data_IF_779458061603
#
_entry.id   IF_779458061603
#
_cell.length_a   1.000
_cell.length_b   1.000
_cell.length_c   1.000
_cell.angle_alpha   90.00
_cell.angle_beta   90.00
_cell.angle_gamma   90.00
#
_symmetry.space_group_name_H-M   'P 1'
#
loop_
_entity.id
_entity.type
_entity.pdbx_description
1 polymer ?
#
# COMPACT_ATOMS: atom_id res chain seq x y z
N UNK A 1 78.84 32.68 15.75
CA UNK A 1 78.41 33.43 16.19
C UNK A 1 77.04 33.98 15.66
N UNK A 2 75.69 33.53 16.65
CA UNK A 2 74.84 34.26 16.85
C UNK A 2 73.95 35.14 15.08
N UNK A 3 73.11 35.09 15.40
CA UNK A 3 71.01 35.06 16.09
C UNK A 3 69.79 35.40 14.97
N UNK A 4 68.95 34.10 14.46
CA UNK A 4 67.46 34.71 15.12
C UNK A 4 66.87 35.92 13.87
N UNK A 5 66.19 35.46 13.14
CA UNK A 5 64.95 35.88 13.08
C UNK A 5 64.00 34.92 12.56
N UNK A 6 62.96 34.03 12.74
CA UNK A 6 62.12 34.44 13.24
C UNK A 6 60.83 35.28 12.59
N UNK A 7 60.40 34.73 11.45
CA UNK A 7 58.63 35.74 11.35
C UNK A 7 57.75 34.36 10.95
N UNK A 8 57.10 34.25 12.02
CA UNK A 8 55.73 33.13 12.19
C UNK A 8 54.86 33.92 10.90
N UNK A 9 54.11 33.20 10.08
CA UNK A 9 52.77 33.20 9.57
C UNK A 9 52.04 32.52 9.11
N UNK A 10 50.92 32.56 10.42
CA UNK A 10 50.05 31.23 10.58
C UNK A 10 48.98 31.59 9.31
N UNK A 11 48.80 30.72 8.26
CA UNK A 11 47.67 31.00 7.55
C UNK A 11 46.65 29.70 8.27
N UNK A 12 45.76 30.37 8.89
CA UNK A 12 44.74 28.85 9.64
C UNK A 12 43.67 29.34 7.74
N UNK A 13 43.57 29.00 6.91
CA UNK A 13 43.05 28.31 6.69
C UNK A 13 41.28 27.85 7.51
N UNK A 14 40.16 29.08 7.52
CA UNK A 14 39.03 28.21 8.61
C UNK A 14 38.11 27.81 7.24
N UNK A 15 38.59 26.49 6.91
CA UNK A 15 37.37 25.59 6.33
C UNK A 15 36.27 25.13 7.08
N UNK A 16 35.08 26.33 6.85
CA UNK A 16 33.81 26.57 7.42
C UNK A 16 33.42 25.01 7.03
N UNK A 17 32.59 24.83 7.89
CA UNK A 17 31.84 23.33 7.77
C UNK A 17 30.46 23.46 7.03
N UNK A 18 30.77 22.20 5.55
CA UNK A 18 29.61 22.01 5.04
C UNK A 18 29.30 20.66 6.24
N UNK A 19 29.04 20.94 7.34
CA UNK A 19 28.39 19.76 7.87
C UNK A 19 26.28 19.59 6.79
N UNK A 20 26.89 18.65 5.74
CA UNK A 20 25.85 18.26 5.22
C UNK A 20 24.79 17.94 6.48
N UNK A 21 23.77 18.69 6.40
CA UNK A 21 22.23 17.46 7.15
C UNK A 21 22.45 16.90 5.94
N UNK A 22 22.35 15.47 5.97
CA UNK A 22 22.18 14.30 5.22
C UNK A 22 20.82 14.55 6.13
N UNK A 23 19.85 14.88 5.95
CA UNK A 23 18.60 14.42 6.10
C UNK A 23 18.60 12.79 6.10
N UNK A 24 18.76 12.46 7.10
CA UNK A 24 18.72 11.00 7.25
C UNK A 24 17.49 10.16 6.94
N UNK A 25 17.29 9.86 5.58
CA UNK A 25 16.10 9.20 4.92
C UNK A 25 15.95 8.07 6.45
N UNK A 26 14.71 8.21 6.77
CA UNK A 26 13.92 7.16 8.26
C UNK A 26 13.76 6.07 7.11
N UNK A 27 15.31 5.46 7.26
CA UNK A 27 15.04 4.26 6.49
C UNK A 27 14.43 2.90 7.35
N UNK A 28 12.90 2.63 7.13
CA UNK A 28 12.07 1.24 7.29
C UNK A 28 12.92 0.04 7.82
N UNK A 29 13.57 -0.71 8.95
CA UNK A 29 13.84 -1.95 8.77
C UNK A 29 12.81 -2.96 8.32
N UNK A 30 13.08 -3.47 7.50
CA UNK A 30 12.35 -4.91 6.97
C UNK A 30 13.31 -6.25 7.04
N UNK A 31 12.61 -6.99 6.48
CA UNK A 31 12.72 -8.78 6.43
C UNK A 31 12.01 -9.31 5.06
N UNK A 32 12.72 -9.51 4.00
CA UNK A 32 12.28 -10.11 3.12
C UNK A 32 12.38 -11.54 2.97
N UNK A 33 13.19 -12.31 3.97
CA UNK A 33 13.31 -14.03 4.31
C UNK A 33 12.16 -14.64 5.67
N UNK A 34 11.46 -13.79 6.48
CA UNK A 34 10.87 -13.93 7.24
C UNK A 34 9.39 -14.53 6.33
N UNK A 35 9.13 -15.77 7.31
CA UNK A 35 7.93 -16.49 6.91
C UNK A 35 6.84 -16.00 7.77
N UNK A 36 5.80 -15.66 6.72
CA UNK A 36 4.52 -14.99 7.20
C UNK A 36 3.43 -16.04 8.10
N UNK A 37 3.71 -17.63 7.55
CA UNK A 37 2.93 -18.24 8.13
C UNK A 37 3.61 -18.97 9.44
N UNK A 38 4.43 -18.58 10.27
CA UNK A 38 4.78 -18.89 11.82
C UNK A 38 3.77 -17.59 12.54
N UNK A 39 3.16 -16.44 12.16
CA UNK A 39 3.23 -15.10 12.42
C UNK A 39 1.45 -15.58 12.58
N UNK A 40 0.85 -15.46 14.03
CA UNK A 40 -0.38 -15.69 14.53
C UNK A 40 -1.48 -14.28 13.69
N UNK A 41 -2.33 -15.14 12.87
CA UNK A 41 -3.36 -14.69 12.81
C UNK A 41 -4.08 -13.56 13.70
N UNK A 42 -4.44 -12.34 13.10
CA UNK A 42 -5.17 -11.04 13.80
C UNK A 42 -6.82 -11.62 13.54
N UNK A 43 -7.42 -10.95 14.65
CA UNK A 43 -9.24 -10.57 14.65
C UNK A 43 -9.43 -9.76 13.84
N UNK A 44 -10.32 -10.39 12.71
CA UNK A 44 -10.56 -9.00 11.74
C UNK A 44 -11.69 -7.69 12.58
N UNK A 45 -10.93 -6.41 12.53
CA UNK A 45 -11.96 -5.35 13.02
C UNK A 45 -11.81 -4.08 12.40
N UNK A 46 -12.65 -3.26 12.74
CA UNK A 46 -13.17 -1.98 12.07
C UNK A 46 -11.92 -1.55 11.55
N UNK A 47 -10.81 -1.27 12.25
CA UNK A 47 -9.35 -0.80 12.02
C UNK A 47 -8.56 -1.56 10.76
N UNK A 48 -8.81 -2.87 10.86
CA UNK A 48 -7.99 -4.06 9.40
C UNK A 48 -8.79 -3.51 8.62
N UNK A 49 -10.22 -3.39 8.45
CA UNK A 49 -11.25 -3.21 7.39
C UNK A 49 -11.38 -1.79 6.62
N UNK A 50 -10.98 -0.49 7.48
CA UNK A 50 -10.25 0.87 7.28
C UNK A 50 -9.27 0.98 6.73
N UNK A 51 -8.01 -0.36 7.34
CA UNK A 51 -6.54 -0.26 6.60
C UNK A 51 -6.52 -0.80 4.96
N UNK A 52 -7.50 -1.58 4.62
CA UNK A 52 -7.78 -2.21 3.50
C UNK A 52 -8.21 -0.97 2.55
N UNK A 53 -8.51 0.03 2.83
CA UNK A 53 -8.92 0.69 1.61
C UNK A 53 -7.56 0.92 0.62
N UNK A 54 -8.44 1.27 -0.49
CA UNK A 54 -7.72 1.33 -1.95
C UNK A 54 -7.53 2.92 -2.05
N UNK A 55 -5.97 2.88 -2.93
CA UNK A 55 -5.21 4.07 -3.19
C UNK A 55 -6.29 5.55 -3.48
N UNK A 56 -6.91 5.42 -4.58
CA UNK A 56 -8.06 6.50 -4.32
C UNK A 56 -8.64 6.70 -3.61
N UNK A 57 -9.19 5.66 -2.37
CA UNK A 57 -10.00 6.27 -1.42
C UNK A 57 -9.32 6.70 -0.72
N UNK A 58 -7.64 6.05 -0.15
CA UNK A 58 -6.81 6.85 0.98
C UNK A 58 -6.42 8.55 1.07
N UNK A 59 -6.35 8.35 -1.07
CA UNK A 59 -5.95 9.92 -0.96
C UNK A 59 -7.25 10.87 -0.94
N UNK A 60 -8.45 10.33 -0.73
CA UNK A 60 -9.31 11.47 -0.23
C UNK A 60 -9.58 11.43 1.12
N UNK A 61 -9.04 10.26 2.06
CA UNK A 61 -8.81 11.07 3.50
C UNK A 61 -7.62 11.55 4.14
N UNK A 62 -7.99 12.42 4.72
CA UNK A 62 -6.83 13.09 5.32
C UNK A 62 -6.10 12.94 6.68
N UNK A 63 -6.18 11.19 6.83
CA UNK A 63 -5.67 11.00 7.77
C UNK A 63 -4.29 9.83 7.11
N UNK A 64 -3.40 9.55 8.00
CA UNK A 64 -1.86 8.96 8.17
C UNK A 64 -1.54 8.07 8.72
N UNK A 65 -2.03 6.83 8.66
CA UNK A 65 -1.73 5.55 9.67
C UNK A 65 -0.58 5.14 9.19
N UNK A 66 0.79 5.80 10.17
CA UNK A 66 2.18 5.73 9.69
C UNK A 66 2.08 3.85 10.02
N UNK A 67 3.96 3.36 10.24
CA UNK A 67 4.21 2.35 10.26
C UNK A 67 4.52 1.88 11.52
N UNK A 68 5.19 3.32 12.21
CA UNK A 68 5.56 2.86 14.07
C UNK A 68 4.30 2.67 14.57
N UNK A 69 2.94 3.37 14.42
CA UNK A 69 2.01 3.53 14.99
C UNK A 69 1.51 2.30 14.97
N UNK A 70 1.31 1.49 13.64
CA UNK A 70 0.95 0.29 13.04
C UNK A 70 1.84 -0.81 14.06
N UNK A 71 2.91 -0.67 14.04
CA UNK A 71 3.56 -1.51 14.90
C UNK A 71 3.85 -1.81 16.33
N UNK A 72 3.57 -0.32 17.24
CA UNK A 72 3.12 -0.34 18.04
C UNK A 72 1.45 -1.11 18.86
N UNK A 73 0.74 -1.04 17.65
CA UNK A 73 -0.91 -1.61 17.97
C UNK A 73 -0.45 -3.10 17.47
N UNK A 74 0.55 -3.62 17.17
CA UNK A 74 0.95 -4.92 16.47
C UNK A 74 -0.29 -5.48 15.54
N UNK A 75 -0.43 -4.33 14.81
CA UNK A 75 -0.90 -4.73 13.33
C UNK A 75 0.25 -5.26 12.26
N UNK A 76 1.44 -4.62 12.74
CA UNK A 76 2.08 -4.92 11.99
C UNK A 76 3.35 -5.30 12.50
N UNK A 77 4.00 -6.65 12.27
CA UNK A 77 5.03 -7.33 12.49
C UNK A 77 5.95 -7.47 11.45
N UNK A 78 5.78 -7.80 10.15
CA UNK A 78 6.93 -8.05 8.76
C UNK A 78 6.53 -6.88 8.22
N UNK A 79 7.58 -6.24 7.61
CA UNK A 79 7.79 -5.57 6.54
C UNK A 79 8.42 -6.25 5.73
N UNK A 80 8.41 -5.94 4.57
CA UNK A 80 9.24 -6.22 3.07
C UNK A 80 9.68 -5.01 2.27
N UNK A 81 10.51 -5.01 1.68
CA UNK A 81 11.03 -3.92 0.69
C UNK A 81 11.59 -4.67 -0.69
N UNK A 82 10.81 -3.86 -1.74
CA UNK A 82 10.73 -4.44 -3.23
C UNK A 82 10.26 -3.09 -3.80
N UNK A 83 11.52 -3.48 -4.77
CA UNK A 83 11.13 -2.03 -6.37
C UNK A 83 10.77 -1.15 -6.06
N UNK A 84 12.18 -0.26 -4.26
CA UNK A 84 11.28 0.92 -4.11
C UNK A 84 10.82 1.26 -3.26
N UNK A 85 9.65 0.14 -2.56
CA UNK A 85 8.49 0.49 -1.83
C UNK A 85 8.59 -0.37 -0.55
N UNK A 86 8.18 0.09 0.43
CA UNK A 86 7.93 -0.82 1.57
C UNK A 86 6.94 -1.30 1.67
N UNK A 87 6.51 -2.39 1.89
CA UNK A 87 4.87 -3.12 2.01
C UNK A 87 5.09 -3.95 3.53
N UNK A 88 3.72 -4.07 4.21
CA UNK A 88 3.67 -5.00 5.00
C UNK A 88 2.68 -6.13 4.49
N UNK A 89 2.51 -7.38 5.36
CA UNK A 89 1.79 -8.41 5.24
C UNK A 89 1.37 -8.76 6.30
N UNK A 90 0.15 -9.22 6.75
CA UNK A 90 -0.36 -9.68 8.22
C UNK A 90 -0.85 -10.14 7.84
N UNK A 91 -1.43 -11.58 8.51
CA UNK A 91 -2.52 -12.53 8.49
C UNK A 91 -3.64 -12.33 8.81
N UNK A 92 -4.84 -12.69 8.69
CA UNK A 92 -5.89 -11.82 9.43
C UNK A 92 -7.19 -13.73 8.95
N UNK A 93 -7.80 -13.31 10.34
CA UNK A 93 -8.66 -14.44 10.31
C UNK A 93 -9.53 -14.92 9.00
N UNK A 94 -10.19 -16.06 9.24
CA UNK A 94 -10.47 -16.48 7.54
C UNK A 94 -9.77 -16.67 6.59
N UNK A 95 -8.43 -16.75 6.78
CA UNK A 95 -7.30 -17.30 5.82
C UNK A 95 -7.14 -15.77 4.91
N UNK A 96 -7.72 -14.50 5.48
CA UNK A 96 -7.14 -13.41 4.76
C UNK A 96 -6.02 -13.35 5.37
N UNK A 97 -5.07 -12.04 4.23
CA UNK A 97 -4.41 -11.17 4.72
C UNK A 97 -4.37 -9.63 4.31
N UNK A 98 -3.81 -9.20 5.13
CA UNK A 98 -3.91 -7.36 4.82
C UNK A 98 -2.60 -6.95 4.32
N UNK A 99 -2.89 -6.85 3.21
CA UNK A 99 -1.34 -6.10 2.51
C UNK A 99 -1.22 -4.54 2.41
N UNK A 100 -0.58 -3.98 3.36
CA UNK A 100 -0.55 -2.56 3.43
C UNK A 100 1.33 -1.93 2.46
N UNK A 101 0.22 -0.90 1.72
CA UNK A 101 1.75 0.13 0.98
C UNK A 101 1.86 0.97 1.79
N UNK A 102 3.42 1.62 2.05
CA UNK A 102 3.49 2.83 2.75
C UNK A 102 4.28 3.92 1.42
N UNK A 103 3.49 5.12 1.77
CA UNK A 103 4.67 6.10 0.85
C UNK A 103 5.78 6.30 1.11
N UNK A 104 6.64 6.80 0.39
CA UNK A 104 8.19 7.40 0.16
C UNK A 104 7.94 8.69 1.23
N UNK A 105 7.87 8.57 2.22
CA UNK A 105 8.00 10.05 2.50
C UNK A 105 8.47 9.60 4.29
N UNK A 106 8.65 10.94 4.42
CA UNK A 106 9.47 10.72 6.67
C UNK A 106 8.39 9.67 6.96
N UNK A 107 7.27 10.06 7.01
CA UNK A 107 6.47 9.51 7.80
C UNK A 107 5.60 8.56 7.44
N UNK A 108 5.88 7.40 6.08
CA UNK A 108 5.66 6.39 5.84
C UNK A 108 4.01 6.11 6.33
N UNK A 109 3.51 6.67 5.27
CA UNK A 109 1.44 6.53 5.30
C UNK A 109 1.18 5.46 4.85
N UNK A 110 0.63 4.88 5.52
CA UNK A 110 -0.09 4.25 4.30
C UNK A 110 -0.69 4.59 2.80
N UNK A 111 -0.87 4.08 1.85
CA UNK A 111 -1.17 4.73 0.54
C UNK A 111 -2.00 3.87 -0.14
N UNK A 112 -1.72 2.54 0.44
CA UNK A 112 -2.61 1.69 -0.48
C UNK A 112 -2.88 0.33 0.43
N UNK A 113 -4.18 0.05 0.69
CA UNK A 113 -4.76 -1.33 1.37
C UNK A 113 -4.89 -2.92 0.48
N UNK A 114 -4.66 -3.87 0.97
CA UNK A 114 -5.87 -4.35 0.33
C UNK A 114 -5.87 -6.34 1.46
N UNK A 115 -7.34 -5.58 1.64
CA UNK A 115 -7.34 -7.35 2.70
C UNK A 115 -7.91 -8.26 1.87
N UNK A 116 -7.32 -9.68 1.15
CA UNK A 116 -8.06 -11.14 0.71
C UNK A 116 -7.49 -12.17 1.08
N UNK A 117 -8.07 -12.99 0.82
CA UNK A 117 -7.94 -14.44 0.87
C UNK A 117 -7.43 -15.22 -0.20
N UNK A 118 -7.55 -14.13 -1.72
CA UNK A 118 -7.58 -14.55 -3.10
C UNK A 118 -7.12 -13.24 -4.22
N UNK A 119 -6.85 -13.81 -5.44
CA UNK A 119 -8.09 -12.60 -6.59
C UNK A 119 -8.62 -13.93 -6.99
N UNK A 120 -9.92 -13.02 -7.64
CA UNK A 120 -10.80 -13.42 -8.31
C UNK A 120 -10.72 -13.54 -10.04
N UNK A 121 -11.42 -14.64 -10.32
CA UNK A 121 -11.13 -14.59 -12.07
C UNK A 121 -11.81 -13.42 -12.48
N UNK A 122 -10.82 -13.10 -13.74
CA UNK A 122 -11.06 -11.59 -14.30
C UNK A 122 -12.21 -11.73 -15.51
N UNK A 123 -12.08 -13.23 -15.69
CA UNK A 123 -13.25 -13.76 -16.91
C UNK A 123 -14.48 -13.77 -15.96
N UNK A 124 -14.63 -13.20 -14.70
CA UNK A 124 -15.84 -13.69 -14.74
C UNK A 124 -16.41 -12.07 -14.42
N UNK A 125 -15.56 -11.30 -14.86
CA UNK A 125 -16.44 -9.56 -15.23
C UNK A 125 -15.95 -9.05 -16.82
N UNK A 126 -15.79 -10.16 -17.82
CA UNK A 126 -15.70 -10.04 -18.85
C UNK A 126 -17.43 -9.37 -20.06
N UNK A 127 -17.75 -9.81 -19.70
CA UNK A 127 -19.59 -9.50 -20.26
C UNK A 127 -19.95 -8.29 -19.42
N UNK A 128 -19.72 -7.94 -18.78
CA UNK A 128 -20.08 -6.51 -17.54
C UNK A 128 -20.85 -5.20 -18.50
N UNK A 129 -21.87 -5.20 -18.06
CA UNK A 129 -22.71 -4.10 -18.41
C UNK A 129 -23.25 -3.08 -17.59
N UNK A 130 -23.32 -1.77 -17.69
CA UNK A 130 -24.33 -1.11 -17.30
C UNK A 130 -25.59 -1.38 -17.00
N UNK A 131 -26.51 -0.85 -15.78
CA UNK A 131 -27.91 -2.00 -15.58
C UNK A 131 -27.54 -3.34 -14.94
N UNK A 132 -26.17 -4.29 -14.62
CA UNK A 132 -26.78 -5.54 -14.04
C UNK A 132 -26.41 -4.77 -12.56
N UNK A 133 -26.96 -6.31 -11.74
CA UNK A 133 -26.95 -6.03 -10.67
C UNK A 133 -26.14 -6.22 -9.25
N UNK A 134 -25.96 -5.37 -8.64
CA UNK A 134 -24.50 -5.04 -7.56
C UNK A 134 -24.06 -5.92 -6.85
N UNK A 135 -25.52 -6.91 -6.52
CA UNK A 135 -25.39 -8.17 -5.34
C UNK A 135 -25.00 -9.34 -6.14
N UNK A 136 -25.55 -9.61 -7.65
CA UNK A 136 -24.96 -10.44 -8.26
C UNK A 136 -23.22 -10.17 -8.88
N UNK A 137 -22.89 -9.02 -9.43
CA UNK A 137 -21.78 -8.92 -9.70
C UNK A 137 -20.79 -8.99 -8.03
N UNK A 138 -21.07 -8.35 -7.05
CA UNK A 138 -19.98 -8.53 -5.92
C UNK A 138 -20.28 -10.36 -5.30
N UNK A 139 -21.48 -10.97 -5.98
CA UNK A 139 -21.13 -12.51 -5.51
C UNK A 139 -20.06 -13.25 -6.62
N UNK A 140 -19.73 -12.00 -7.44
CA UNK A 140 -18.30 -13.01 -8.13
C UNK A 140 -16.63 -12.72 -7.55
N UNK A 141 -16.58 -11.83 -6.47
CA UNK A 141 -15.94 -11.49 -5.73
C UNK A 141 -15.54 -10.94 -4.63
N UNK A 142 -15.37 -12.41 -3.52
CA UNK A 142 -15.78 -12.21 -2.23
C UNK A 142 -14.30 -11.26 -1.40
N UNK A 143 -13.58 -10.96 -2.17
CA UNK A 143 -12.26 -9.77 -1.93
C UNK A 143 -12.80 -8.76 -2.29
N UNK A 144 -14.07 -8.46 -2.82
CA UNK A 144 -13.75 -7.43 -3.82
C UNK A 144 -14.05 -5.98 -2.29
N UNK A 145 -13.03 -4.90 -2.49
CA UNK A 145 -13.14 -3.84 -1.56
C UNK A 145 -14.55 -3.00 -2.07
N UNK A 146 -15.38 -2.63 -1.30
CA UNK A 146 -16.77 -1.96 -1.51
C UNK A 146 -16.51 -0.69 -0.34
N UNK A 147 -17.13 0.07 -1.33
CA UNK A 147 -17.00 1.97 -0.56
C UNK A 147 -18.29 2.31 -0.74
N UNK A 148 -19.50 2.92 -0.46
CA UNK A 148 -20.77 3.32 -1.26
C UNK A 148 -21.32 2.26 -2.02
N UNK A 149 -21.01 3.51 -3.40
CA UNK A 149 -21.43 3.05 -4.53
C UNK A 149 -20.23 2.38 -5.46
N UNK A 150 -19.12 2.39 -4.81
CA UNK A 150 -18.29 1.84 -5.69
C UNK A 150 -17.52 0.58 -5.12
N UNK A 151 -17.28 -0.51 -6.13
CA UNK A 151 -16.24 -1.58 -5.57
C UNK A 151 -15.07 -1.70 -6.13
N UNK A 152 -14.12 -2.00 -5.85
CA UNK A 152 -12.98 -2.41 -6.32
C UNK A 152 -12.44 -3.80 -6.18
N UNK A 153 -12.04 -4.18 -7.60
CA UNK A 153 -11.87 -5.62 -7.83
C UNK A 153 -10.07 -5.60 -8.26
N UNK A 154 -9.31 -6.43 -7.76
CA UNK A 154 -8.06 -6.61 -7.91
C UNK A 154 -7.86 -8.30 -8.45
N UNK A 155 -6.93 -8.26 -9.66
CA UNK A 155 -6.71 -9.79 -10.21
C UNK A 155 -5.34 -9.61 -10.18
N UNK A 156 -4.92 -11.38 -10.40
CA UNK A 156 -3.78 -12.32 -11.01
C UNK A 156 -2.71 -11.07 -11.34
N UNK A 157 -3.18 -10.23 -12.30
CA UNK A 157 -2.51 -9.60 -13.85
C UNK A 157 -2.09 -8.44 -13.35
N UNK A 158 -2.45 -7.97 -12.43
CA UNK A 158 -2.32 -6.69 -11.49
C UNK A 158 -3.25 -6.05 -12.39
N UNK A 159 -4.20 -5.88 -12.78
CA UNK A 159 -5.47 -4.51 -13.05
C UNK A 159 -6.25 -4.81 -12.29
N UNK A 160 -6.47 -3.44 -11.39
CA UNK A 160 -7.66 -3.15 -11.07
C UNK A 160 -8.92 -2.55 -11.51
N UNK A 161 -10.03 -3.11 -11.48
CA UNK A 161 -11.47 -2.70 -11.96
C UNK A 161 -12.23 -2.08 -11.13
N UNK A 162 -13.09 -0.94 -11.32
CA UNK A 162 -13.43 -0.05 -10.66
C UNK A 162 -14.86 -0.40 -11.16
N UNK A 163 -16.06 -0.57 -10.02
CA UNK A 163 -17.50 -0.30 -10.23
C UNK A 163 -17.88 0.76 -9.92
N UNK A 164 -18.58 1.69 -10.68
CA UNK A 164 -19.58 2.48 -10.16
C UNK A 164 -20.64 2.24 -10.14
N UNK A 165 -21.72 2.29 -9.08
CA UNK A 165 -23.25 1.79 -9.36
C UNK A 165 -23.96 3.06 -8.16
N UNK A 166 -25.01 3.00 -9.68
CA UNK A 166 -26.63 3.89 -9.03
C UNK A 166 -27.64 3.25 -8.40
N UNK A 167 -28.01 4.06 -7.50
CA UNK A 167 -29.17 3.52 -6.93
C UNK A 167 -30.40 3.07 -7.79
N UNK A 168 -31.11 2.17 -7.99
CA UNK A 168 -32.36 2.23 -9.25
C UNK A 168 -33.63 2.14 -8.16
N UNK A 169 -33.68 1.42 -7.00
CA UNK A 169 -34.57 1.82 -5.87
C UNK A 169 -34.18 1.82 -4.67
N UNK A 170 -34.74 2.04 -3.32
CA UNK A 170 -34.45 2.23 -1.88
C UNK A 170 -33.65 1.32 -1.13
N UNK A 171 -33.87 -0.23 -2.23
CA UNK A 171 -32.64 -1.07 -1.63
C UNK A 171 -31.99 -1.91 -2.88
N UNK A 172 -31.83 -1.62 -4.43
CA UNK A 172 -30.60 -1.60 -5.15
C UNK A 172 -30.13 -1.51 -6.23
N UNK A 173 -29.26 -1.26 -6.22
CA UNK A 173 -28.06 -0.65 -6.84
C UNK A 173 -27.41 -1.74 -7.94
N UNK A 174 -27.76 -0.90 -9.05
CA UNK A 174 -27.42 -1.50 -10.26
C UNK A 174 -25.68 -1.00 -11.18
N UNK A 175 -25.25 -1.43 -11.71
CA UNK A 175 -23.36 -1.15 -12.66
C UNK A 175 -24.23 0.45 -13.36
N UNK A 176 -23.39 1.24 -12.92
CA UNK A 176 -23.53 2.73 -13.38
C UNK A 176 -22.53 3.41 -14.58
N UNK A 177 -21.13 2.53 -14.22
CA UNK A 177 -19.71 2.85 -14.83
C UNK A 177 -19.26 2.13 -14.69
N UNK A 178 -17.94 1.50 -15.60
CA UNK A 178 -16.85 0.81 -14.75
C UNK A 178 -15.71 1.21 -16.23
N UNK A 179 -14.28 1.09 -15.41
CA UNK A 179 -13.13 0.91 -16.02
C UNK A 179 -12.14 0.40 -14.99
N UNK A 180 -11.15 -0.34 -16.46
CA UNK A 180 -10.15 -0.87 -15.25
C UNK A 180 -8.67 -0.30 -15.92
N UNK A 181 -7.64 -0.23 -14.92
CA UNK A 181 -6.45 0.26 -15.27
C UNK A 181 -5.42 -1.10 -14.33
N UNK A 182 -4.11 -0.97 -14.79
CA UNK A 182 -3.33 -1.41 -15.08
C UNK A 182 -1.97 -0.01 -14.17
N UNK A 183 -1.97 -0.34 -12.77
CA UNK A 183 -1.10 0.40 -12.00
C UNK A 183 0.60 1.24 -12.28
N UNK A 184 0.87 0.33 -13.09
CA UNK A 184 2.10 0.04 -13.40
C UNK A 184 2.06 1.42 -15.13
N UNK A 185 0.99 1.57 -15.51
CA UNK A 185 0.67 2.38 -16.62
C UNK A 185 0.18 4.13 -16.00
N UNK A 186 0.24 3.97 -14.58
CA UNK A 186 -0.34 5.28 -14.09
C UNK A 186 1.04 5.37 -13.25
N UNK A 187 2.07 5.34 -12.93
CA UNK A 187 3.39 5.92 -12.06
C UNK A 187 3.58 7.38 -11.90
N UNK A 188 2.77 8.04 -12.14
CA UNK A 188 2.80 9.43 -11.49
C UNK A 188 2.26 9.97 -10.62
N UNK A 189 1.17 8.64 -10.92
CA UNK A 189 -0.50 9.14 -10.27
C UNK A 189 -0.51 8.22 -8.66
N UNK A 190 0.00 9.05 -7.78
CA UNK A 190 -0.17 8.56 -6.40
C UNK A 190 -1.60 7.57 -6.05
N UNK A 191 -2.51 8.00 -6.56
CA UNK A 191 -4.24 7.34 -6.29
C UNK A 191 -4.23 5.91 -7.39
N UNK A 192 -3.38 5.83 -7.94
CA UNK A 192 -3.70 4.49 -8.84
C UNK A 192 -2.59 3.44 -8.35
N UNK A 193 -1.40 3.90 -7.36
CA UNK A 193 -0.56 2.71 -6.98
C UNK A 193 -1.11 1.34 -6.23
N UNK A 194 -0.66 0.44 -6.31
CA UNK A 194 -1.65 -1.07 -5.77
C UNK A 194 0.06 -1.60 -5.32
N UNK A 195 -0.29 -2.39 -3.67
CA UNK A 195 0.36 -2.98 -3.44
C UNK A 195 0.88 -4.41 -4.09
N UNK A 196 -0.02 -4.80 -4.84
CA UNK A 196 0.71 -5.95 -6.04
C UNK A 196 1.51 -5.70 -6.86
N UNK A 197 1.61 -4.57 -6.60
CA UNK A 197 2.99 -4.39 -7.71
C UNK A 197 3.98 -4.77 -7.06
N UNK A 198 4.22 -4.73 -5.80
CA UNK A 198 5.39 -4.56 -5.22
C UNK A 198 5.67 -6.30 -4.06
N UNK A 199 4.40 -6.88 -4.18
CA UNK A 199 4.28 -8.56 -3.58
C UNK A 199 5.76 -9.08 -3.97
N UNK A 200 6.36 -9.47 -2.85
CA UNK A 200 7.42 -10.44 -2.98
C UNK A 200 6.79 -11.74 -4.11
N UNK A 201 7.71 -12.98 -4.45
CA UNK A 201 7.16 -13.99 -5.38
C UNK A 201 6.35 -14.73 -4.19
N UNK A 202 6.84 -15.04 -3.15
CA UNK A 202 6.10 -15.79 -1.91
C UNK A 202 5.11 -15.42 -1.09
N UNK A 203 4.76 -14.09 -0.70
CA UNK A 203 3.69 -13.48 -0.56
C UNK A 203 2.63 -12.78 -1.58
N UNK A 204 3.03 -13.22 -2.69
CA UNK A 204 1.72 -13.12 -3.71
C UNK A 204 1.54 -14.61 -4.05
N UNK A 205 2.04 -15.73 -3.49
CA UNK A 205 1.68 -16.84 -3.35
C UNK A 205 0.65 -17.01 -2.59
N UNK A 206 0.52 -16.40 -1.21
CA UNK A 206 -0.60 -16.15 -0.40
C UNK A 206 -2.29 -16.15 -1.06
N UNK A 207 -2.10 -15.55 -2.63
CA UNK A 207 -3.69 -14.90 -3.29
C UNK A 207 -3.75 -15.91 -3.99
N UNK A 208 -3.13 -17.21 -4.34
CA UNK A 208 -3.00 -17.78 -6.06
C UNK A 208 -3.11 -19.33 -5.14
#
# INVERSE_FOLDING_TARGET
MKTKKFLLSMFSILLLATAGCSSSQNYITYDNGADITDIKAMELTEQIETLAFPSEMRAGMSVCHNIDDLRTENIVEIVRFNNGRYYSVTPVENGQYLFLLYADNDDHCVIDGYLAAGFSDKEDFKDLQAGEDRDEILSNDANAYVAGNTSYHRFSDKTVLVIEYEEETADKYIVSDFYSYNSADYKDDPYRESVIDYLLPNDLKLLL
#
